data_IF_365706197630
#
_entry.id   IF_365706197630
#
_cell.length_a   1.000
_cell.length_b   1.000
_cell.length_c   1.000
_cell.angle_alpha   90.00
_cell.angle_beta   90.00
_cell.angle_gamma   90.00
#
_symmetry.space_group_name_H-M   'P 1'
#
loop_
_entity.id
_entity.type
_entity.pdbx_description
1 polymer ?
#
# COMPACT_ATOMS: atom_id res chain seq x y z
N UNK A 1 15.17 34.47 2.12
CA UNK A 1 14.07 33.29 1.87
C UNK A 1 12.83 33.97 0.96
N UNK A 2 12.41 33.67 0.56
CA UNK A 2 11.29 34.43 0.23
C UNK A 2 9.91 33.66 1.31
N UNK A 3 9.61 34.34 2.39
CA UNK A 3 8.09 34.22 2.96
C UNK A 3 6.96 33.98 2.07
N UNK A 4 6.58 33.42 1.17
CA UNK A 4 5.55 33.44 0.44
C UNK A 4 4.66 32.09 0.46
N UNK A 5 4.98 30.75 1.04
CA UNK A 5 4.44 30.07 1.23
C UNK A 5 4.51 28.81 2.62
N UNK A 6 3.84 28.22 3.23
CA UNK A 6 4.07 27.78 4.25
C UNK A 6 3.57 26.52 3.82
N UNK A 7 4.65 25.25 3.90
CA UNK A 7 4.42 23.96 3.70
C UNK A 7 4.13 23.23 5.34
N UNK A 8 2.46 23.33 4.97
CA UNK A 8 1.70 22.12 5.63
C UNK A 8 1.22 20.50 5.46
N UNK A 9 1.70 20.22 6.16
CA UNK A 9 1.14 18.17 5.97
C UNK A 9 -0.61 18.39 6.30
N UNK A 10 -1.33 17.92 5.19
CA UNK A 10 -2.44 17.54 5.15
C UNK A 10 -3.00 15.93 5.47
N UNK A 11 -3.89 15.88 6.55
CA UNK A 11 -4.55 14.12 6.30
C UNK A 11 -4.76 14.08 4.72
N UNK A 12 -5.28 14.62 4.23
CA UNK A 12 -6.32 14.87 2.65
C UNK A 12 -4.91 14.52 2.28
N UNK A 13 -3.95 14.95 2.03
CA UNK A 13 -2.94 15.00 0.97
C UNK A 13 -2.29 13.50 1.22
N UNK A 14 -2.05 12.79 -0.27
CA UNK A 14 -1.29 11.85 -0.05
C UNK A 14 -0.10 11.95 -1.17
N UNK A 15 1.32 11.11 -1.02
CA UNK A 15 2.28 11.06 -2.17
C UNK A 15 1.73 9.66 -2.73
N UNK A 16 1.74 9.95 -4.04
CA UNK A 16 1.39 8.60 -4.93
C UNK A 16 2.72 8.29 -5.79
N UNK A 17 3.00 7.12 -5.60
CA UNK A 17 4.49 6.78 -7.17
C UNK A 17 3.36 5.81 -7.96
N UNK A 18 3.88 6.02 -9.01
CA UNK A 18 3.56 5.11 -9.91
C UNK A 18 5.19 4.02 -10.32
N UNK A 19 4.79 2.74 -10.35
CA UNK A 19 6.20 2.49 -10.86
C UNK A 19 5.41 1.04 -12.63
N UNK A 20 6.49 1.26 -13.08
CA UNK A 20 6.66 0.82 -14.44
C UNK A 20 7.94 -0.37 -14.28
N UNK A 21 7.83 -1.66 -15.10
CA UNK A 21 8.81 -2.27 -15.78
C UNK A 21 9.82 -1.13 -16.65
N UNK A 22 11.22 -0.98 -17.10
CA UNK A 22 11.63 -0.70 -17.98
C UNK A 22 11.02 -0.72 -19.71
N UNK A 23 10.40 -1.79 -19.56
CA UNK A 23 9.06 -2.42 -20.94
C UNK A 23 8.32 -1.78 -20.95
N UNK A 24 8.06 -0.43 -20.15
CA UNK A 24 7.12 0.34 -19.91
C UNK A 24 5.54 -0.14 -19.36
N UNK A 25 4.94 -1.50 -19.74
CA UNK A 25 4.54 -1.81 -19.00
C UNK A 25 4.62 -3.64 -18.14
N UNK A 26 3.78 -3.66 -17.41
CA UNK A 26 4.00 -5.43 -17.18
C UNK A 26 3.88 -6.11 -17.59
N UNK A 27 4.36 -7.81 -17.57
CA UNK A 27 3.63 -8.74 -18.03
C UNK A 27 2.56 -9.21 -17.72
N UNK A 28 1.32 -10.56 -18.12
CA UNK A 28 0.77 -10.68 -17.66
C UNK A 28 1.37 -11.83 -16.04
N UNK A 29 2.24 -12.44 -16.53
CA UNK A 29 2.98 -12.78 -15.13
C UNK A 29 3.62 -12.20 -14.14
N UNK A 30 3.72 -10.82 -14.92
CA UNK A 30 4.57 -9.90 -13.77
C UNK A 30 3.17 -9.55 -12.76
N UNK A 31 2.05 -9.36 -13.69
CA UNK A 31 1.11 -8.11 -12.78
C UNK A 31 0.22 -9.21 -12.29
N UNK A 32 0.58 -10.90 -12.67
CA UNK A 32 -0.06 -11.50 -11.85
C UNK A 32 0.59 -11.83 -9.89
N UNK A 33 2.16 -11.85 -10.59
CA UNK A 33 2.75 -12.11 -9.01
C UNK A 33 2.58 -10.36 -8.15
N UNK A 34 2.45 -9.58 -8.86
CA UNK A 34 2.42 -8.29 -7.93
C UNK A 34 0.88 -8.23 -7.06
N UNK A 35 -0.16 -8.80 -8.28
CA UNK A 35 -1.54 -8.80 -7.15
C UNK A 35 -1.43 -10.07 -6.43
N UNK A 36 -0.94 -11.43 -6.29
CA UNK A 36 -0.85 -12.02 -4.90
C UNK A 36 0.08 -11.57 -4.11
N UNK A 37 0.81 -10.90 -4.36
CA UNK A 37 1.54 -10.22 -3.41
C UNK A 37 0.97 -9.10 -2.33
N UNK A 38 0.18 -8.58 -3.37
CA UNK A 38 -0.63 -7.09 -2.81
C UNK A 38 -1.97 -7.87 -1.44
N UNK A 39 -2.63 -8.60 -2.58
CA UNK A 39 -3.54 -9.61 -1.40
C UNK A 39 -2.66 -10.14 -0.09
N UNK A 40 -1.74 -11.08 -0.18
CA UNK A 40 -0.92 -11.45 0.91
C UNK A 40 -0.72 -10.79 1.96
N UNK A 41 0.11 -9.68 1.55
CA UNK A 41 0.34 -8.76 2.42
C UNK A 41 0.01 -7.16 2.54
N UNK A 42 -1.29 -7.35 2.52
CA UNK A 42 -1.87 -6.20 2.58
C UNK A 42 -1.84 -5.79 3.44
N UNK A 43 -2.20 -6.41 5.03
CA UNK A 43 -1.74 -6.19 6.29
C UNK A 43 -0.32 -5.85 6.95
N UNK A 44 0.60 -5.93 6.21
CA UNK A 44 1.82 -5.67 6.83
C UNK A 44 2.24 -4.37 5.87
N UNK A 45 1.86 -4.41 4.66
CA UNK A 45 1.99 -3.04 4.18
C UNK A 45 0.72 -1.91 5.01
N UNK A 46 -0.24 -2.23 4.72
CA UNK A 46 -1.29 -1.35 5.87
C UNK A 46 -0.41 -0.66 7.01
N UNK A 47 0.31 -1.54 7.89
CA UNK A 47 0.45 -1.08 9.06
C UNK A 47 2.50 -0.58 8.70
N UNK A 48 2.61 -0.44 7.49
CA UNK A 48 3.96 0.92 7.36
C UNK A 48 3.16 1.83 7.20
N UNK A 49 2.24 2.54 6.99
CA UNK A 49 1.41 3.72 6.64
C UNK A 49 0.56 3.95 7.99
N UNK A 50 1.04 5.35 8.17
CA UNK A 50 0.73 5.50 9.84
C UNK A 50 -0.90 5.79 9.98
N UNK A 51 -1.23 5.87 11.35
CA UNK A 51 -2.75 6.09 11.25
C UNK A 51 -3.77 7.10 10.76
N UNK A 52 -3.71 8.34 10.53
CA UNK A 52 -4.04 8.49 8.74
C UNK A 52 -4.84 8.06 7.48
N UNK A 53 -3.69 7.01 7.35
CA UNK A 53 -3.78 7.12 6.03
C UNK A 53 -4.23 4.96 6.40
N UNK A 54 -4.83 4.29 7.28
CA UNK A 54 -5.48 3.12 7.55
C UNK A 54 -6.63 3.28 7.06
N UNK A 55 -8.11 2.01 6.56
CA UNK A 55 -8.92 2.16 6.14
C UNK A 55 -9.75 2.42 6.86
N UNK A 56 -10.83 3.09 6.88
CA UNK A 56 -12.36 3.55 7.56
C UNK A 56 -11.71 4.93 7.57
N UNK A 57 -10.06 5.62 7.88
CA UNK A 57 -10.13 6.88 8.10
C UNK A 57 -10.22 7.61 6.93
N UNK A 58 -9.72 7.33 5.88
CA UNK A 58 -10.08 8.23 4.49
C UNK A 58 -10.90 7.34 3.33
N UNK A 59 -11.19 7.91 2.55
CA UNK A 59 -12.27 7.64 1.25
C UNK A 59 -11.17 7.01 0.33
N UNK A 60 -10.28 6.78 0.54
CA UNK A 60 -9.15 6.99 -0.96
C UNK A 60 -8.18 5.88 0.14
N UNK A 61 -6.99 5.26 -0.70
CA UNK A 61 -6.17 4.70 -0.14
C UNK A 61 -6.59 3.16 0.54
N UNK A 62 -8.00 2.52 0.48
CA UNK A 62 -8.61 1.65 0.40
C UNK A 62 -7.58 0.53 0.55
N UNK A 63 -7.89 -0.76 1.41
CA UNK A 63 -7.65 -2.47 1.48
C UNK A 63 -7.46 -2.68 0.11
N UNK A 64 -6.88 -3.34 -0.13
CA UNK A 64 -7.25 -4.11 -2.16
C UNK A 64 -7.68 -5.72 -1.14
N UNK A 65 -7.95 -6.13 -0.02
CA UNK A 65 -8.39 -7.12 0.61
C UNK A 65 -9.72 -6.71 1.44
N UNK A 66 -10.23 -5.59 1.17
CA UNK A 66 -11.24 -5.10 1.84
C UNK A 66 -12.91 -5.95 1.38
N UNK A 67 -13.89 -5.77 2.26
CA UNK A 67 -15.08 -6.90 1.97
C UNK A 67 -15.86 -6.46 -0.08
N UNK A 68 -15.48 -5.05 -0.11
CA UNK A 68 -15.74 -4.49 -1.59
C UNK A 68 -15.31 -5.18 -2.57
N UNK A 69 -13.83 -5.74 -2.31
CA UNK A 69 -13.00 -6.27 -3.16
C UNK A 69 -13.35 -8.03 -3.39
N UNK A 70 -13.06 -8.53 -4.57
CA UNK A 70 -13.57 -10.01 -5.01
C UNK A 70 -12.11 -10.66 -4.44
N UNK A 71 -10.98 -10.18 -4.18
CA UNK A 71 -10.24 -10.73 -3.21
C UNK A 71 -10.46 -10.78 -1.76
N UNK A 72 -10.61 -9.50 -1.59
CA UNK A 72 -10.94 -9.65 -0.27
C UNK A 72 -12.35 -10.68 0.52
N UNK A 73 -13.33 -10.53 -0.38
CA UNK A 73 -14.37 -11.71 -0.06
C UNK A 73 -14.39 -12.95 -0.47
N UNK A 74 -12.82 -13.21 -1.19
CA UNK A 74 -12.26 -14.47 -1.16
C UNK A 74 -11.71 -15.31 0.02
N UNK A 75 -11.03 -14.23 0.81
CA UNK A 75 -10.83 -14.48 1.60
C UNK A 75 -11.86 -14.21 3.48
N UNK A 76 -12.81 -13.50 3.36
CA UNK A 76 -13.79 -13.80 3.98
C UNK A 76 -14.54 -14.71 4.35
N UNK A 77 -14.74 -15.50 3.51
CA UNK A 77 -15.26 -16.65 2.84
C UNK A 77 -14.86 -17.96 3.40
N UNK A 78 -13.90 -18.32 2.95
CA UNK A 78 -12.96 -19.28 3.26
C UNK A 78 -11.90 -19.19 3.93
N UNK A 79 -11.75 -18.49 5.02
CA UNK A 79 -10.63 -17.84 6.39
C UNK A 79 -9.29 -17.88 5.23
N UNK A 80 -8.43 -17.26 6.00
CA UNK A 80 -6.79 -16.92 5.44
C UNK A 80 -6.37 -17.74 4.21
N UNK A 81 -6.15 -19.26 4.97
CA UNK A 81 -5.21 -20.13 4.48
C UNK A 81 -6.18 -20.59 2.97
N UNK A 82 -7.04 -21.25 2.93
CA UNK A 82 -8.35 -21.43 1.83
C UNK A 82 -8.60 -20.30 0.99
N UNK A 83 -8.52 -19.11 1.84
CA UNK A 83 -9.13 -17.84 0.69
C UNK A 83 -7.52 -17.68 -0.24
N UNK A 84 -6.39 -17.28 0.50
CA UNK A 84 -5.60 -17.01 -0.34
C UNK A 84 -5.07 -18.14 -0.94
N UNK A 85 -5.26 -19.51 -1.36
CA UNK A 85 -5.04 -20.41 -1.92
C UNK A 85 -5.73 -20.23 -3.46
N UNK A 86 -7.04 -19.56 -2.74
CA UNK A 86 -8.49 -19.41 -3.83
C UNK A 86 -8.28 -18.11 -4.55
N UNK A 87 -7.11 -16.94 -4.21
CA UNK A 87 -7.23 -16.10 -4.39
C UNK A 87 -5.94 -16.07 -5.77
N UNK A 88 -5.40 -16.90 -4.86
CA UNK A 88 -4.39 -17.18 -5.89
C UNK A 88 -4.38 -17.79 -7.64
N UNK A 89 -5.43 -18.90 -7.32
CA UNK A 89 -6.24 -19.79 -8.39
C UNK A 89 -7.32 -18.97 -9.58
N UNK A 90 -7.74 -17.88 -8.87
CA UNK A 90 -8.57 -17.00 -9.53
C UNK A 90 -7.38 -16.13 -10.34
N UNK A 91 -6.28 -15.24 -10.15
CA UNK A 91 -5.26 -14.37 -10.19
C UNK A 91 -4.78 -15.32 -11.56
N UNK A 92 -4.26 -16.41 -11.58
CA UNK A 92 -3.65 -17.46 -12.20
C UNK A 92 -4.16 -17.65 -13.53
N UNK A 93 -5.30 -17.96 -12.87
CA UNK A 93 -6.37 -18.09 -14.43
C UNK A 93 -7.16 -16.97 -15.13
N UNK A 94 -7.16 -15.92 -14.39
CA UNK A 94 -7.50 -14.72 -15.03
C UNK A 94 -6.78 -13.74 -16.59
N UNK A 95 -7.52 -13.30 -16.93
CA UNK A 95 -6.92 -12.69 -17.92
C UNK A 95 -6.64 -10.91 -17.02
N UNK A 96 -5.28 -10.28 -18.40
CA UNK A 96 -5.20 -8.93 -17.44
C UNK A 96 -5.71 -8.47 -16.85
N UNK A 97 -7.17 -7.97 -17.43
CA UNK A 97 -8.00 -6.80 -17.00
C UNK A 97 -8.80 -7.08 -15.57
N UNK A 98 -9.29 -8.86 -15.98
CA UNK A 98 -9.81 -9.95 -14.44
C UNK A 98 -8.97 -9.85 -13.71
N UNK A 99 -7.70 -10.51 -13.36
CA UNK A 99 -6.81 -10.02 -12.81
C UNK A 99 -6.61 -8.93 -11.80
N UNK A 100 -6.58 -7.57 -12.58
CA UNK A 100 -7.05 -6.15 -12.25
C UNK A 100 -8.29 -5.60 -11.48
N UNK A 101 -8.85 -6.12 -12.09
CA UNK A 101 -10.35 -5.98 -11.48
C UNK A 101 -10.63 -7.18 -9.79
N UNK A 102 -9.80 -7.97 -10.11
CA UNK A 102 -10.24 -9.02 -9.10
C UNK A 102 -9.62 -8.28 -7.53
N UNK A 103 -8.74 -7.65 -7.59
CA UNK A 103 -7.51 -6.95 -6.30
C UNK A 103 -7.75 -5.48 -6.41
N UNK A 104 -8.52 -4.55 -7.49
CA UNK A 104 -8.39 -3.52 -7.63
C UNK A 104 -9.64 -2.85 -8.80
N UNK A 105 -11.01 -3.17 -7.74
CA UNK A 105 -12.11 -2.63 -9.21
C UNK A 105 -12.09 -1.35 -9.12
N UNK A 106 -11.54 -0.31 -8.19
CA UNK A 106 -11.57 0.69 -8.36
C UNK A 106 -10.50 1.93 -7.93
N UNK A 107 -10.47 3.23 -8.27
CA UNK A 107 -8.72 3.88 -8.23
C UNK A 107 -8.77 4.02 -6.63
N UNK A 108 -9.57 3.91 -5.41
CA UNK A 108 -9.70 4.25 -4.26
C UNK A 108 -8.61 3.17 -3.54
N UNK A 109 -8.01 2.24 -4.29
CA UNK A 109 -7.28 1.24 -3.66
C UNK A 109 -5.99 1.68 -3.39
N UNK A 110 -5.61 1.63 -2.30
CA UNK A 110 -3.69 1.52 -1.56
C UNK A 110 -2.44 1.49 -2.87
N UNK A 111 -3.06 -0.40 -3.56
CA UNK A 111 -2.65 -0.21 -4.78
C UNK A 111 -3.66 -0.19 -5.75
N UNK A 112 -3.35 0.68 -6.50
CA UNK A 112 -4.32 0.64 -8.29
C UNK A 112 -3.20 0.42 -8.71
N UNK A 113 -4.06 -0.70 -9.68
CA UNK A 113 -3.56 -1.37 -11.28
C UNK A 113 -4.43 -1.18 -11.83
N UNK A 114 -5.19 -0.11 -11.76
CA UNK A 114 -6.18 0.28 -13.28
C UNK A 114 -5.22 1.02 -14.37
N UNK A 115 -4.15 1.63 -14.21
CA UNK A 115 -3.28 1.87 -14.91
C UNK A 115 -2.55 1.19 -15.60
N UNK A 116 -2.40 -0.18 -15.43
CA UNK A 116 -1.57 -1.44 -16.05
C UNK A 116 -2.68 -2.53 -16.70
N UNK A 117 -3.99 -1.62 -16.81
CA UNK A 117 -5.09 -2.33 -18.14
C UNK A 117 -4.55 -2.04 -19.37
N UNK A 118 -4.83 -3.49 -20.27
CA UNK A 118 -4.65 -3.04 -21.74
C UNK A 118 -4.27 -1.80 -22.47
N UNK A 119 -5.08 -0.71 -22.15
CA UNK A 119 -5.36 0.25 -22.95
C UNK A 119 -4.54 1.31 -21.77
N UNK A 120 -4.11 0.87 -20.76
CA UNK A 120 -2.91 2.24 -19.71
C UNK A 120 -1.72 2.23 -20.15
N UNK A 121 -1.51 3.31 -18.90
CA UNK A 121 -0.05 3.35 -19.13
C UNK A 121 0.92 2.44 -18.88
N UNK A 122 0.72 1.36 -18.54
CA UNK A 122 1.65 0.10 -18.29
C UNK A 122 1.63 0.08 -16.51
N UNK A 123 1.70 0.77 -16.01
CA UNK A 123 2.23 1.35 -14.09
C UNK A 123 1.46 0.55 -12.97
N UNK A 124 1.92 0.42 -12.04
CA UNK A 124 1.13 -0.28 -10.77
C UNK A 124 1.18 1.60 -10.13
N UNK A 125 0.06 1.89 -9.41
CA UNK A 125 0.36 2.75 -8.34
C UNK A 125 0.35 2.52 -6.97
N UNK A 126 1.17 3.04 -5.64
CA UNK A 126 1.04 2.55 -4.64
C UNK A 126 0.70 4.26 -3.86
N UNK A 127 -0.66 4.06 -3.52
CA UNK A 127 -1.26 5.58 -2.85
C UNK A 127 -1.56 5.78 -1.33
N UNK A 128 -0.98 4.71 -0.40
CA UNK A 128 -0.95 4.97 0.78
C UNK A 128 0.15 5.62 1.43
N UNK A 129 1.11 6.31 1.22
CA UNK A 129 1.67 7.35 1.55
C UNK A 129 1.41 8.25 2.18
N UNK A 130 1.33 9.08 3.04
CA UNK A 130 1.03 10.20 3.72
C UNK A 130 1.77 11.52 2.95
N UNK A 131 0.83 12.85 2.69
CA UNK A 131 1.85 13.98 2.31
C UNK A 131 3.29 14.27 3.00
N UNK A 132 4.08 13.91 2.14
CA UNK A 132 5.90 13.79 2.06
C UNK A 132 5.76 15.43 2.17
N UNK A 133 6.82 16.38 3.19
CA UNK A 133 7.19 17.40 3.46
C UNK A 133 9.12 17.61 3.05
N UNK A 134 9.15 16.62 2.90
CA UNK A 134 11.04 16.45 2.63
C UNK A 134 11.20 15.39 1.65
N UNK A 135 12.50 15.33 1.18
CA UNK A 135 13.53 14.39 0.11
C UNK A 135 13.29 13.50 0.94
N UNK A 136 13.75 13.02 2.46
CA UNK A 136 13.89 11.59 3.07
C UNK A 136 12.95 11.40 3.01
N UNK A 137 11.69 11.95 3.62
CA UNK A 137 10.35 10.81 3.66
C UNK A 137 9.84 10.92 1.87
N UNK A 138 10.38 11.41 0.92
CA UNK A 138 9.86 10.87 -0.58
C UNK A 138 10.32 9.91 -0.78
N UNK A 139 11.83 9.52 -0.97
CA UNK A 139 12.69 8.85 -1.09
C UNK A 139 12.78 7.44 0.00
N UNK A 140 12.11 7.87 0.84
CA UNK A 140 11.62 6.23 1.93
C UNK A 140 10.36 5.57 0.70
N UNK A 141 9.46 6.14 0.90
CA UNK A 141 8.28 5.67 -0.24
C UNK A 141 8.56 5.36 -1.16
N UNK A 142 9.56 5.85 -2.07
CA UNK A 142 9.59 5.41 -3.42
C UNK A 142 10.66 4.05 -3.05
N UNK A 143 11.43 4.43 -2.23
CA UNK A 143 12.50 2.64 -1.78
C UNK A 143 11.20 2.22 -1.18
N UNK A 144 10.51 2.01 -0.62
CA UNK A 144 9.78 0.94 -0.10
C UNK A 144 8.53 0.25 -1.15
N UNK A 145 8.13 1.02 -2.10
CA UNK A 145 7.66 1.07 -2.86
C UNK A 145 8.11 -0.15 -3.99
N UNK A 146 9.25 0.67 -4.55
CA UNK A 146 10.55 -0.16 -5.16
C UNK A 146 11.11 -1.44 -4.95
N UNK A 147 11.14 -1.60 -3.28
CA UNK A 147 11.43 -2.83 -2.56
C UNK A 147 10.07 -3.95 -2.80
N UNK A 148 9.05 -3.40 -2.42
CA UNK A 148 8.15 -4.07 -2.58
C UNK A 148 7.54 -5.15 -3.94
N UNK A 149 7.47 -4.07 -4.81
CA UNK A 149 7.60 -4.86 -6.40
C UNK A 149 8.62 -5.94 -6.45
N UNK A 150 9.87 -5.57 -6.49
CA UNK A 150 10.65 -6.25 -6.49
C UNK A 150 10.81 -7.58 -5.85
N UNK A 151 10.16 -7.37 -4.36
CA UNK A 151 10.03 -8.63 -3.80
C UNK A 151 8.48 -9.33 -4.41
N UNK A 152 7.79 -8.74 -4.36
CA UNK A 152 6.83 -9.16 -5.65
C UNK A 152 7.40 -10.23 -6.92
N UNK A 153 8.32 -9.54 -7.75
CA UNK A 153 8.46 -10.71 -8.83
C UNK A 153 9.31 -11.47 -8.33
N UNK A 154 10.20 -11.52 -7.38
CA UNK A 154 11.10 -12.45 -7.48
C UNK A 154 10.15 -13.98 -6.30
N UNK A 155 9.37 -13.54 -5.96
CA UNK A 155 8.62 -14.46 -4.83
C UNK A 155 8.16 -15.55 -5.95
N UNK A 156 8.11 -17.11 -5.12
CA UNK A 156 7.62 -18.30 -5.51
C UNK A 156 6.89 -18.34 -5.42
N UNK A 157 5.31 -19.15 -5.97
CA UNK A 157 4.75 -19.67 -5.98
C UNK A 157 4.49 -21.03 -4.88
N UNK A 158 5.09 -21.24 -4.29
CA UNK A 158 4.89 -22.25 -3.57
C UNK A 158 5.04 -21.54 -1.25
N UNK A 159 4.76 -20.20 -1.60
CA UNK A 159 4.92 -19.60 -0.41
C UNK A 159 3.72 -19.07 0.35
N UNK A 160 2.74 -18.98 -0.43
CA UNK A 160 1.42 -19.20 0.89
C UNK A 160 1.13 -20.05 1.72
N UNK A 161 1.50 -21.15 1.66
CA UNK A 161 1.93 -21.87 2.59
C UNK A 161 2.59 -21.97 3.74
N UNK A 162 3.51 -21.38 3.71
CA UNK A 162 4.16 -20.98 4.50
C UNK A 162 4.45 -19.36 5.45
N UNK A 163 3.59 -18.80 4.99
CA UNK A 163 3.59 -17.29 5.18
C UNK A 163 2.27 -17.66 5.59
N UNK A 164 1.32 -18.14 5.97
CA UNK A 164 -0.19 -18.02 6.26
C UNK A 164 0.37 -19.18 7.51
N UNK A 165 1.06 -19.51 7.88
CA UNK A 165 1.03 -20.75 9.03
C UNK A 165 2.47 -19.93 10.07
N UNK A 166 2.88 -18.80 9.13
CA UNK A 166 4.66 -18.28 9.60
C UNK A 166 4.11 -17.51 11.37
N UNK A 167 4.52 -17.49 12.45
CA UNK A 167 3.98 -17.22 13.47
C UNK A 167 4.25 -15.71 13.59
N UNK A 168 4.81 -15.25 12.89
CA UNK A 168 5.72 -13.99 12.57
C UNK A 168 5.36 -13.33 11.38
N UNK A 169 4.44 -13.24 10.44
CA UNK A 169 4.33 -12.56 9.20
C UNK A 169 5.08 -11.54 8.80
N UNK A 170 5.01 -10.14 9.92
CA UNK A 170 5.61 -9.35 9.63
C UNK A 170 6.56 -8.79 9.77
N UNK A 171 7.36 -9.66 11.24
CA UNK A 171 9.10 -9.84 10.39
C UNK A 171 9.26 -9.93 9.35
N UNK A 172 8.89 -11.37 9.09
CA UNK A 172 9.04 -12.02 7.50
C UNK A 172 8.73 -11.07 5.95
N UNK A 173 7.86 -10.14 6.32
CA UNK A 173 8.11 -9.42 5.74
C UNK A 173 8.98 -8.22 5.89
N UNK A 174 8.99 -7.69 6.77
CA UNK A 174 9.94 -6.66 6.39
C UNK A 174 11.42 -7.04 6.34
N UNK A 175 11.41 -8.26 6.92
CA UNK A 175 12.76 -8.91 6.39
C UNK A 175 13.75 -8.82 4.39
N UNK A 176 11.81 -9.20 3.99
CA UNK A 176 12.32 -9.52 2.39
C UNK A 176 11.90 -8.21 1.52
N UNK A 177 11.37 -7.55 2.17
CA UNK A 177 11.48 -5.68 1.63
C UNK A 177 12.81 -4.65 1.92
N UNK A 178 14.05 -5.21 3.30
CA UNK A 178 14.95 -4.94 3.48
C UNK A 178 15.46 -5.68 2.15
N UNK A 179 15.82 -7.24 2.57
CA UNK A 179 16.87 -8.03 1.62
C UNK A 179 16.10 -7.39 0.03
N UNK A 180 15.18 -7.05 -0.52
CA UNK A 180 15.06 -6.39 -2.10
C UNK A 180 15.22 -4.90 -1.75
N UNK A 181 15.42 -4.03 -1.16
CA UNK A 181 15.88 -3.03 -1.28
C UNK A 181 17.64 -3.16 -0.79
N UNK A 182 18.00 -3.76 -0.66
CA UNK A 182 20.03 -3.60 -0.51
C UNK A 182 20.21 -4.39 -1.56
N UNK A 183 19.09 -5.57 -2.41
CA UNK A 183 19.42 -5.62 -4.07
C UNK A 183 19.33 -4.99 -5.19
N UNK A 184 18.46 -3.67 -4.88
CA UNK A 184 18.25 -2.89 -5.82
C UNK A 184 19.18 -1.42 -5.81
N UNK A 185 19.69 -1.52 -4.04
CA UNK A 185 20.80 -0.45 -4.06
C UNK A 185 20.37 0.79 -3.53
N UNK A 186 18.35 0.52 -3.13
CA UNK A 186 17.97 1.50 -2.38
C UNK A 186 17.87 1.61 -0.72
N UNK A 187 18.64 0.72 -0.37
CA UNK A 187 18.43 0.31 0.93
C UNK A 187 18.53 2.18 1.83
N UNK A 188 19.97 2.29 1.84
CA UNK A 188 20.32 3.82 2.11
C UNK A 188 18.85 4.86 2.20
N UNK A 189 17.96 4.55 1.59
CA UNK A 189 17.26 5.36 1.38
C UNK A 189 15.30 5.10 2.34
N UNK A 190 15.66 3.71 2.74
CA UNK A 190 15.11 3.12 3.31
C UNK A 190 14.84 3.09 4.95
N UNK A 191 13.74 3.86 5.57
CA UNK A 191 13.57 3.56 7.54
C UNK A 191 13.74 2.05 7.42
N UNK A 192 14.35 1.55 8.21
CA UNK A 192 14.16 -0.09 8.10
C UNK A 192 13.27 -0.43 9.20
N UNK A 193 12.72 0.50 9.84
CA UNK A 193 11.72 0.40 10.38
C UNK A 193 10.31 0.04 9.60
N UNK A 194 10.45 0.40 8.48
CA UNK A 194 9.41 0.86 7.81
C UNK A 194 8.14 1.12 7.93
N UNK A 195 7.99 2.16 9.37
CA UNK A 195 6.93 2.53 9.58
C UNK A 195 7.28 3.62 10.04
N UNK A 196 6.24 4.53 9.16
CA UNK A 196 6.17 5.98 9.07
C UNK A 196 4.87 6.23 10.42
N UNK A 197 4.71 7.68 11.20
CA UNK A 197 3.84 7.57 12.28
C UNK A 197 3.33 9.02 11.97
N UNK A 198 2.30 9.34 12.16
CA UNK A 198 1.98 10.60 12.44
C UNK A 198 2.09 11.50 13.07
N UNK A 199 2.35 12.95 13.14
CA UNK A 199 2.72 14.13 14.29
C UNK A 199 1.32 14.93 14.20
N UNK A 200 -0.11 14.54 15.39
CA UNK A 200 -0.99 14.71 14.91
C UNK A 200 -1.19 16.18 15.25
N UNK A 201 -0.56 17.12 16.13
CA UNK A 201 -0.02 18.58 16.86
C UNK A 201 0.56 18.68 15.21
N UNK A 202 1.02 18.88 14.42
CA UNK A 202 1.40 19.19 13.19
C UNK A 202 0.72 18.76 11.54
N UNK A 203 -0.52 17.83 11.76
CA UNK A 203 -1.35 17.23 10.88
C UNK A 203 -2.49 18.66 10.82
N UNK A 204 -2.62 18.40 9.58
CA UNK A 204 -4.18 19.71 9.21
C UNK A 204 -5.38 18.81 9.01
N UNK A 205 -6.67 18.41 9.24
CA UNK A 205 -7.19 17.36 9.03
C UNK A 205 -8.77 18.24 8.57
N UNK A 206 -8.25 18.80 7.08
CA UNK A 206 -9.15 19.38 6.13
C UNK A 206 -9.92 17.69 5.78
N UNK A 207 -11.07 18.35 5.00
CA UNK A 207 -11.59 17.19 4.44
C UNK A 207 -12.05 16.05 5.27
N UNK A 208 -11.48 15.45 6.44
CA UNK A 208 -11.93 14.12 7.32
C UNK A 208 -13.52 14.43 8.03
N UNK A 209 -14.64 13.44 7.68
CA UNK A 209 -15.47 13.41 8.41
C UNK A 209 -15.58 12.97 10.21
N UNK A 210 -15.81 13.58 10.80
CA UNK A 210 -16.32 13.72 12.44
C UNK A 210 -15.54 11.97 12.81
N UNK A 211 -16.98 11.54 12.37
CA UNK A 211 -16.57 9.54 12.28
C UNK A 211 -15.13 9.41 11.91
N UNK A 212 -14.46 9.44 10.84
CA UNK A 212 -12.87 9.52 10.85
C UNK A 212 -11.97 10.31 12.00
N UNK A 213 -12.37 11.19 12.69
CA UNK A 213 -11.86 12.28 13.44
C UNK A 213 -11.77 11.70 14.63
N UNK A 214 -13.33 11.21 15.15
CA UNK A 214 -13.53 10.48 15.99
C UNK A 214 -12.19 8.86 16.17
N UNK A 215 -12.32 8.25 15.13
CA UNK A 215 -11.21 7.09 14.82
C UNK A 215 -9.89 7.52 15.42
N UNK A 216 -9.45 8.44 14.56
CA UNK A 216 -8.28 8.93 14.93
C UNK A 216 -8.06 9.38 16.58
N UNK A 217 -9.10 9.88 17.11
CA UNK A 217 -8.88 10.57 18.24
C UNK A 217 -8.67 9.65 19.58
N UNK A 218 -9.30 8.14 19.38
CA UNK A 218 -9.64 7.15 19.81
C UNK A 218 -7.83 6.55 19.78
N UNK A 219 -7.22 6.80 18.71
CA UNK A 219 -5.49 6.61 18.70
C UNK A 219 -4.90 7.55 19.25
N UNK A 220 -4.94 8.57 19.06
CA UNK A 220 -4.47 9.73 20.45
C UNK A 220 -5.31 10.95 19.58
N UNK A 221 -5.68 11.23 21.09
CA UNK A 221 -6.17 12.70 21.39
C UNK A 221 -6.11 14.21 21.30
N UNK A 222 -4.69 14.29 20.07
CA UNK A 222 -4.05 14.89 19.80
C UNK A 222 -4.38 15.05 18.06
N UNK A 223 -4.82 14.46 17.42
CA UNK A 223 -5.84 14.75 16.00
C UNK A 223 -7.36 15.79 16.27
N UNK A 224 -6.56 16.79 15.08
CA UNK A 224 -7.75 18.34 15.59
C UNK A 224 -8.37 18.71 16.46
N UNK A 225 -6.53 19.08 17.51
CA UNK A 225 -6.78 19.83 18.62
C UNK A 225 -6.17 21.08 18.64
N UNK A 226 -5.79 21.23 16.55
CA UNK A 226 -5.38 22.56 16.25
C UNK A 226 -5.69 22.42 15.00
N UNK A 227 -7.04 23.62 15.08
CA UNK A 227 -7.04 23.84 13.36
C UNK A 227 -6.99 25.69 13.16
N UNK A 228 -6.56 25.90 12.56
CA UNK A 228 -6.20 27.37 12.13
C UNK A 228 -5.51 28.75 12.86
N UNK A 229 -4.04 28.14 12.43
CA UNK A 229 -3.27 29.91 12.71
C UNK A 229 -2.99 30.39 11.56
#
# INVERSE_FOLDING_TARGET
>A
MNEQFDFRQDTSCGYHIHISPTTKSFSLDQLRRVAKAVVLFEPMTARCAPPSRQDNVMAFCKSNTGLDVLAGRQLWMNGLSRGLRGAEKCIDFSTRNAAIYYVCPDKYRAWNFLPAKDNGHGSIEFRRPPGVVNSKKAKHWIAFTMSFIDMAMRQRQDHVARICVAQDRQSEFEARILDSAKALGVYAQLDPRLRQLDRPRCLYTSAISQESLDILRAVDPEYGLYPDT
#
